data_IF_445324790850
#
_entry.id   IF_445324790850
#
_cell.length_a   1.000
_cell.length_b   1.000
_cell.length_c   1.000
_cell.angle_alpha   90.00
_cell.angle_beta   90.00
_cell.angle_gamma   90.00
#
_symmetry.space_group_name_H-M   'P 1'
#
loop_
_entity.id
_entity.type
_entity.pdbx_description
1 polymer ?
#
# COMPACT_ATOMS: atom_id res chain seq x y z
N UNK A 1 -13.28 1.40 7.49
CA UNK A 1 -13.81 1.46 8.68
C UNK A 1 -14.17 1.60 9.70
N UNK A 2 -12.48 2.06 10.54
CA UNK A 2 -12.21 2.58 11.53
C UNK A 2 -12.02 4.01 11.03
N UNK A 3 -11.27 4.73 9.98
CA UNK A 3 -11.07 5.89 9.77
C UNK A 3 -12.39 6.33 9.27
N UNK A 4 -13.48 5.82 8.59
CA UNK A 4 -14.73 5.97 8.52
C UNK A 4 -15.50 6.82 9.52
N UNK A 5 -15.79 5.96 10.54
CA UNK A 5 -16.38 6.05 12.14
C UNK A 5 -15.67 7.50 12.72
N UNK A 6 -14.21 7.35 12.64
CA UNK A 6 -13.70 8.79 12.90
C UNK A 6 -13.93 10.40 11.90
N UNK A 7 -14.28 10.12 10.91
CA UNK A 7 -15.25 11.13 10.01
C UNK A 7 -16.29 11.29 10.41
N UNK A 8 -16.99 10.19 11.13
CA UNK A 8 -18.61 10.46 11.47
C UNK A 8 -18.43 11.38 12.70
N UNK A 9 -17.39 11.01 13.31
CA UNK A 9 -17.25 11.79 14.76
C UNK A 9 -16.81 12.97 14.84
N UNK A 10 -15.65 13.32 14.27
CA UNK A 10 -15.58 14.89 13.36
C UNK A 10 -16.98 15.23 12.72
N UNK A 11 -17.46 15.08 12.43
CA UNK A 11 -18.47 16.09 11.91
C UNK A 11 -19.62 16.07 13.32
N UNK A 12 -19.99 15.03 13.48
CA UNK A 12 -20.99 15.03 14.94
C UNK A 12 -20.50 16.18 15.89
N UNK A 13 -19.42 16.45 15.96
CA UNK A 13 -18.37 17.13 17.05
C UNK A 13 -18.00 18.69 16.61
N UNK A 14 -18.74 18.76 15.07
CA UNK A 14 -18.45 19.86 14.70
C UNK A 14 -17.11 20.32 13.91
N UNK A 15 -15.91 19.38 13.88
CA UNK A 15 -15.01 19.54 13.28
C UNK A 15 -14.45 20.22 11.98
N UNK A 16 -14.25 20.53 11.48
CA UNK A 16 -13.74 20.77 10.00
C UNK A 16 -12.49 20.40 9.45
N UNK A 17 -11.55 19.94 10.21
CA UNK A 17 -10.05 19.30 9.93
C UNK A 17 -9.82 18.47 10.49
N UNK A 18 -9.12 17.50 9.65
CA UNK A 18 -8.06 16.26 10.16
C UNK A 18 -6.98 16.44 10.40
N UNK A 19 -6.12 16.65 10.87
CA UNK A 19 -4.63 16.41 10.47
C UNK A 19 -4.33 14.83 10.57
N UNK A 20 -3.20 14.55 9.73
CA UNK A 20 -3.02 13.38 9.53
C UNK A 20 -1.46 13.40 9.41
N UNK A 21 -0.58 12.37 9.82
CA UNK A 21 0.84 12.16 9.66
C UNK A 21 1.50 11.27 7.61
N UNK A 22 1.82 11.36 7.26
CA UNK A 22 2.32 11.35 6.12
C UNK A 22 1.72 9.93 5.69
N UNK A 23 1.24 9.10 4.95
CA UNK A 23 0.83 7.86 4.84
C UNK A 23 1.99 7.43 3.91
N UNK A 24 2.80 7.92 3.50
CA UNK A 24 4.15 7.22 2.94
C UNK A 24 4.54 5.64 3.07
N UNK A 25 4.98 4.88 2.32
CA UNK A 25 5.92 3.71 2.78
C UNK A 25 6.55 4.15 4.24
N UNK A 26 6.80 2.79 5.65
CA UNK A 26 7.23 3.17 6.65
C UNK A 26 8.45 2.00 5.88
N UNK A 27 9.50 2.37 7.06
CA UNK A 27 10.60 0.94 6.69
C UNK A 27 10.74 0.45 8.35
N UNK A 28 10.94 -0.69 8.35
CA UNK A 28 10.98 -1.54 9.60
C UNK A 28 12.26 -1.41 10.34
N UNK A 29 13.30 -1.38 9.65
CA UNK A 29 14.52 -0.65 10.07
C UNK A 29 14.51 0.62 10.44
N UNK A 30 13.76 1.67 10.47
CA UNK A 30 13.62 2.83 11.19
C UNK A 30 12.07 2.49 11.78
N UNK A 31 11.89 1.89 12.89
CA UNK A 31 10.82 1.65 13.44
C UNK A 31 9.27 2.12 12.85
N UNK A 32 9.48 1.78 12.10
CA UNK A 32 8.12 2.65 10.90
C UNK A 32 7.72 3.94 11.23
N UNK A 33 8.74 4.75 11.40
CA UNK A 33 8.47 6.36 11.11
C UNK A 33 8.25 6.73 10.01
N UNK A 34 6.87 7.62 10.30
CA UNK A 34 6.18 8.05 9.21
C UNK A 34 7.14 9.43 8.60
N UNK A 35 7.99 10.00 8.74
CA UNK A 35 8.59 10.54 8.35
C UNK A 35 10.30 10.33 7.46
N UNK A 36 9.93 8.77 7.61
CA UNK A 36 11.39 7.89 7.03
C UNK A 36 10.53 7.24 6.04
N UNK A 37 10.89 7.04 4.49
CA UNK A 37 10.07 6.72 3.62
C UNK A 37 11.09 6.52 2.82
N UNK A 38 10.80 5.40 1.76
CA UNK A 38 11.37 4.96 0.56
C UNK A 38 10.67 5.42 -0.43
N UNK A 39 10.00 6.23 -0.51
CA UNK A 39 9.16 6.91 -1.48
C UNK A 39 8.00 8.04 -1.19
N UNK A 40 8.08 9.37 -2.27
CA UNK A 40 7.46 10.51 -2.00
C UNK A 40 6.20 10.02 -2.36
N UNK A 41 5.91 9.10 -3.31
CA UNK A 41 4.84 9.11 -3.90
C UNK A 41 3.85 7.93 -3.49
N UNK A 42 4.68 6.81 -3.15
CA UNK A 42 4.02 5.71 -2.82
C UNK A 42 3.74 4.98 -1.27
N UNK A 43 2.35 4.80 -1.48
CA UNK A 43 1.25 4.91 0.02
C UNK A 43 1.81 3.38 0.93
N UNK A 44 2.04 3.32 2.01
CA UNK A 44 1.89 2.33 3.11
C UNK A 44 0.86 1.04 3.14
N UNK A 45 0.70 -0.05 2.11
CA UNK A 45 0.16 -0.65 2.47
C UNK A 45 -0.44 -0.94 3.09
N UNK A 46 -0.07 -1.00 4.34
CA UNK A 46 -0.42 -1.17 5.95
C UNK A 46 -1.47 -0.15 6.12
N UNK A 47 -1.90 0.46 5.77
CA UNK A 47 -3.53 1.19 5.92
C UNK A 47 -4.37 0.83 4.83
N UNK A 48 -4.15 -0.06 4.09
CA UNK A 48 -5.22 -0.70 3.32
C UNK A 48 -5.84 -1.20 4.28
N UNK A 49 -7.54 -1.49 4.46
CA UNK A 49 -8.67 -2.69 4.83
C UNK A 49 -8.37 -3.65 4.59
N UNK A 50 -8.82 -4.78 5.51
CA UNK A 50 -8.93 -6.22 4.98
C UNK A 50 -10.61 -6.16 4.68
N UNK A 51 -11.42 -5.66 5.26
CA UNK A 51 -12.52 -5.40 5.44
C UNK A 51 -13.22 -4.84 3.61
N UNK A 52 -13.06 -3.66 3.44
CA UNK A 52 -12.89 -3.23 2.14
C UNK A 52 -12.35 -3.96 1.13
N UNK A 53 -11.15 -4.78 0.73
CA UNK A 53 -10.75 -5.72 0.43
C UNK A 53 -11.47 -7.01 0.03
N UNK A 54 -12.44 -7.34 1.10
CA UNK A 54 -13.60 -8.86 1.23
C UNK A 54 -14.39 -7.62 0.52
N UNK A 55 -15.36 -6.32 0.80
CA UNK A 55 -16.49 -6.19 0.28
C UNK A 55 -15.95 -6.02 -1.48
N UNK A 56 -14.77 -5.56 -1.69
CA UNK A 56 -14.37 -5.37 -3.51
C UNK A 56 -14.33 -6.72 -3.80
N UNK A 57 -14.56 -7.68 -3.03
CA UNK A 57 -14.26 -8.79 -3.93
C UNK A 57 -12.85 -9.08 -3.81
N UNK A 58 -11.73 -8.78 -3.08
CA UNK A 58 -10.48 -9.30 -3.40
C UNK A 58 -9.73 -10.56 -2.51
N UNK A 59 -10.79 -10.51 -1.58
CA UNK A 59 -10.52 -11.54 -0.34
C UNK A 59 -11.47 -12.11 -0.21
N UNK A 60 -12.19 -13.34 0.52
CA UNK A 60 -13.03 -13.79 1.07
C UNK A 60 -13.38 -13.30 2.53
N UNK A 61 -14.53 -12.74 3.20
CA UNK A 61 -14.71 -12.49 4.43
C UNK A 61 -14.54 -13.54 5.22
N UNK A 62 -14.12 -14.29 5.10
CA UNK A 62 -13.51 -15.38 6.05
C UNK A 62 -12.36 -15.41 6.37
N UNK A 63 -11.46 -14.79 5.43
CA UNK A 63 -9.91 -14.73 5.38
C UNK A 63 -9.70 -13.52 6.29
N UNK A 64 -10.34 -12.66 6.80
CA UNK A 64 -10.49 -11.64 7.58
C UNK A 64 -11.44 -11.56 9.06
N UNK A 65 -12.24 -12.88 9.04
CA UNK A 65 -13.11 -13.12 10.22
C UNK A 65 -12.43 -12.64 11.17
N UNK A 66 -11.68 -13.42 11.52
CA UNK A 66 -10.34 -13.79 12.42
C UNK A 66 -8.85 -13.45 12.87
N UNK A 67 -8.65 -12.26 13.19
CA UNK A 67 -7.94 -11.53 12.68
C UNK A 67 -6.60 -11.85 14.09
N UNK A 68 -5.70 -11.73 14.34
CA UNK A 68 -4.97 -12.08 15.57
C UNK A 68 -5.41 -10.58 16.05
N UNK A 69 -5.21 -11.58 17.90
CA UNK A 69 -5.31 -10.70 18.83
C UNK A 69 -4.40 -9.47 18.92
N UNK A 70 -4.62 -8.61 18.22
CA UNK A 70 -3.70 -7.03 18.60
C UNK A 70 -3.46 -6.48 20.27
N UNK A 71 -2.78 -5.92 20.12
CA UNK A 71 -2.53 -4.43 21.85
C UNK A 71 -3.35 -3.70 21.25
N UNK A 72 -4.30 -3.10 21.84
CA UNK A 72 -5.08 -1.46 22.07
C UNK A 72 -4.78 -0.92 21.91
N UNK A 73 -3.33 -0.77 22.46
CA UNK A 73 -2.42 0.56 23.13
C UNK A 73 -1.86 0.96 22.12
N UNK A 74 -1.15 0.29 21.11
CA UNK A 74 -0.48 0.12 20.27
C UNK A 74 0.45 -0.11 18.90
N UNK A 75 0.37 -0.33 18.22
CA UNK A 75 0.74 -1.16 16.68
C UNK A 75 1.40 -1.90 17.01
N UNK A 76 1.62 -3.78 17.18
CA UNK A 76 2.42 -4.55 16.93
C UNK A 76 2.97 -4.97 15.64
N UNK A 77 3.79 -4.36 15.23
CA UNK A 77 4.32 -4.53 13.41
C UNK A 77 4.74 -5.56 13.31
N UNK A 78 5.57 -6.49 14.26
CA UNK A 78 6.07 -7.40 14.28
C UNK A 78 4.43 -9.10 14.21
N UNK A 79 3.59 -8.37 14.68
CA UNK A 79 2.00 -9.31 14.25
C UNK A 79 1.41 -8.98 13.08
N UNK A 80 1.36 -7.33 12.86
CA UNK A 80 0.32 -6.74 11.76
C UNK A 80 0.88 -7.48 10.58
N UNK A 81 2.36 -6.67 10.49
CA UNK A 81 2.85 -7.22 8.87
C UNK A 81 2.69 -8.76 8.43
N UNK A 82 2.84 -9.34 9.11
CA UNK A 82 2.94 -10.75 7.88
C UNK A 82 1.33 -11.00 8.26
N UNK A 83 0.38 -10.90 9.21
CA UNK A 83 -0.94 -10.37 9.35
C UNK A 83 -1.37 -10.42 7.54
N UNK A 84 -0.96 -9.00 7.68
CA UNK A 84 -1.17 -8.28 6.20
C UNK A 84 -0.86 -8.69 4.91
N UNK A 85 0.29 -9.48 4.76
CA UNK A 85 1.27 -9.73 3.48
C UNK A 85 0.36 -11.23 3.68
N UNK A 86 0.15 -12.12 4.07
CA UNK A 86 -1.01 -13.28 3.98
C UNK A 86 -2.34 -12.51 3.13
N UNK A 87 -2.80 -11.58 3.70
CA UNK A 87 -4.14 -11.09 2.64
C UNK A 87 -3.85 -10.73 1.68
N UNK A 88 -2.76 -9.90 1.64
CA UNK A 88 -2.02 -9.11 0.25
C UNK A 88 -1.53 -10.50 -0.73
N UNK A 89 -1.10 -11.19 -0.22
CA UNK A 89 -1.26 -12.24 -0.96
C UNK A 89 -2.05 -13.16 -1.73
N UNK A 90 -3.16 -13.38 -0.94
CA UNK A 90 -5.09 -13.72 -1.25
C UNK A 90 -5.56 -12.97 -2.25
N UNK A 91 -5.25 -11.40 -1.60
CA UNK A 91 -5.96 -11.10 -2.70
C UNK A 91 -5.45 -10.67 -3.95
N UNK A 92 -4.13 -10.59 -4.47
CA UNK A 92 -3.43 -10.08 -5.64
C UNK A 92 -3.51 -11.43 -6.47
N UNK A 93 -3.21 -12.80 -5.72
CA UNK A 93 -3.88 -14.08 -6.52
C UNK A 93 -5.21 -14.17 -7.26
N UNK A 94 -6.08 -13.46 -6.25
CA UNK A 94 -7.66 -13.63 -7.06
C UNK A 94 -7.52 -12.53 -7.82
N UNK A 95 -7.00 -11.07 -7.69
CA UNK A 95 -7.03 -10.23 -8.85
C UNK A 95 -6.03 -10.83 -10.37
N UNK A 96 -5.27 -11.51 -9.87
CA UNK A 96 -4.31 -11.89 -10.73
C UNK A 96 -5.55 -12.67 -12.08
N UNK A 97 -5.98 -13.20 -11.41
CA UNK A 97 -7.03 -14.66 -12.32
C UNK A 97 -7.89 -14.01 -12.72
N UNK A 98 -8.97 -12.86 -12.36
CA UNK A 98 -10.15 -12.28 -12.95
C UNK A 98 -10.38 -11.00 -12.24
N UNK A 99 -9.79 -9.92 -11.35
CA UNK A 99 -10.26 -8.61 -11.03
C UNK A 99 -10.27 -7.42 -11.82
N UNK A 100 -10.91 -6.58 -11.49
CA UNK A 100 -10.80 -5.36 -11.99
C UNK A 100 -10.08 -4.57 -12.87
N UNK A 101 -9.62 -5.34 -14.08
CA UNK A 101 -8.53 -4.72 -14.84
C UNK A 101 -8.75 -3.45 -15.63
N UNK A 102 -9.61 -3.19 -15.73
CA UNK A 102 -9.65 -2.10 -16.53
C UNK A 102 -9.67 -0.57 -15.84
N UNK A 103 -9.91 -0.59 -14.86
CA UNK A 103 -9.59 0.37 -13.59
C UNK A 103 -8.23 0.23 -13.52
N UNK A 104 -7.80 -1.10 -13.47
CA UNK A 104 -6.38 -1.11 -12.52
C UNK A 104 -5.15 -0.54 -13.85
N UNK A 105 -5.39 -0.92 -14.79
CA UNK A 105 -5.13 -0.60 -16.42
C UNK A 105 -4.87 1.53 -16.26
N UNK A 106 -6.10 1.64 -15.68
CA UNK A 106 -6.03 3.43 -15.89
C UNK A 106 -5.52 3.72 -15.07
N UNK A 107 -5.68 3.24 -13.89
CA UNK A 107 -4.26 3.56 -12.55
C UNK A 107 -3.28 3.59 -12.80
N UNK A 108 -2.54 2.37 -13.85
CA UNK A 108 -1.50 2.21 -13.44
C UNK A 108 -0.66 3.51 -14.46
N UNK A 109 -1.88 3.65 -15.70
CA UNK A 109 -1.57 4.31 -17.02
C UNK A 109 -1.58 5.89 -16.33
N UNK A 110 -2.07 6.27 -15.56
CA UNK A 110 -2.26 7.63 -14.98
C UNK A 110 -0.70 7.99 -13.82
N UNK A 111 -0.29 6.87 -13.58
CA UNK A 111 0.62 6.98 -12.19
C UNK A 111 1.84 6.12 -13.16
N UNK A 112 2.26 6.05 -14.14
CA UNK A 112 3.39 5.55 -14.69
C UNK A 112 4.19 6.21 -14.82
N UNK A 113 4.25 7.75 -14.13
CA UNK A 113 5.47 8.34 -14.60
C UNK A 113 6.23 7.89 -12.39
N UNK A 114 5.96 7.77 -12.26
CA UNK A 114 6.45 7.05 -10.79
C UNK A 114 6.23 5.50 -10.30
N UNK A 115 5.14 5.04 -10.75
CA UNK A 115 4.30 3.17 -10.42
C UNK A 115 5.68 2.53 -11.02
N UNK A 116 6.08 2.57 -11.78
CA UNK A 116 6.86 1.08 -12.45
C UNK A 116 8.06 1.79 -12.00
N UNK A 117 8.75 2.94 -11.68
CA UNK A 117 10.00 2.85 -10.78
C UNK A 117 9.95 2.04 -9.37
N UNK A 118 8.95 2.96 -8.56
CA UNK A 118 8.58 2.42 -7.79
C UNK A 118 8.63 0.90 -7.18
N UNK A 119 7.36 0.50 -8.36
CA UNK A 119 7.48 -0.75 -8.17
C UNK A 119 8.62 -2.12 -8.66
N UNK A 120 9.48 -1.72 -9.63
CA UNK A 120 10.64 -2.48 -9.73
C UNK A 120 11.30 -2.28 -8.57
N UNK A 121 11.84 -1.02 -8.30
CA UNK A 121 12.70 -0.97 -6.95
C UNK A 121 12.26 -1.28 -5.86
N UNK A 122 11.04 -1.53 -5.53
CA UNK A 122 10.22 -2.48 -4.57
C UNK A 122 10.62 -3.93 -4.64
N UNK A 123 10.62 -4.26 -5.85
CA UNK A 123 11.03 -5.77 -6.17
C UNK A 123 12.64 -6.37 -5.78
N UNK A 124 13.37 -5.32 -6.47
CA UNK A 124 14.86 -5.65 -6.49
C UNK A 124 15.15 -5.58 -5.18
N UNK A 125 14.54 -4.60 -4.26
CA UNK A 125 14.58 -4.23 -3.14
C UNK A 125 14.54 -5.63 -1.63
N UNK A 126 13.36 -6.29 -2.65
CA UNK A 126 12.84 -7.21 -1.59
C UNK A 126 13.45 -8.90 -2.00
N UNK A 127 14.88 -8.83 -2.88
CA UNK A 127 15.63 -9.60 -3.13
C UNK A 127 17.35 -9.28 -2.14
N UNK A 128 17.32 -8.04 -1.71
CA UNK A 128 18.40 -7.34 -1.33
C UNK A 128 18.28 -6.74 0.52
N UNK A 129 17.06 -7.95 0.94
CA UNK A 129 16.61 -7.52 2.33
C UNK A 129 18.41 -7.09 3.35
N UNK A 130 18.09 -5.44 3.93
CA UNK A 130 19.20 -5.34 4.77
C UNK A 130 20.00 -4.51 4.06
N UNK A 131 20.10 -4.30 2.88
CA UNK A 131 20.89 -3.37 1.99
C UNK A 131 20.09 -2.23 1.47
N UNK A 132 20.93 -1.03 1.55
CA UNK A 132 20.67 0.36 0.99
C UNK A 132 20.76 0.12 -0.01
N UNK A 133 20.43 0.84 -1.45
CA UNK A 133 19.83 0.74 -2.93
C UNK A 133 21.84 1.04 -3.82
N UNK A 134 22.54 1.86 -2.54
CA UNK A 134 23.41 2.75 -2.49
C UNK A 134 24.76 1.30 -2.86
N UNK A 135 24.63 -0.06 -1.97
CA UNK A 135 25.01 -1.30 -2.28
C UNK A 135 24.98 -2.36 -2.60
N UNK A 136 24.16 -2.11 -3.92
CA UNK A 136 23.77 -2.75 -5.18
C UNK A 136 24.85 -3.26 -6.39
N UNK A 137 24.96 -3.98 -6.99
CA UNK A 137 25.54 -4.11 -8.05
C UNK A 137 25.23 -3.04 -8.40
N UNK A 138 26.49 -2.58 -9.64
CA UNK A 138 26.99 -1.18 -10.26
C UNK A 138 26.17 -0.96 -11.45
N UNK A 139 26.00 -1.82 -11.94
CA UNK A 139 24.74 -1.42 -13.23
C UNK A 139 23.05 -1.76 -12.73
N UNK A 140 22.71 -1.72 -11.22
CA UNK A 140 21.21 -1.65 -10.85
C UNK A 140 21.41 -0.58 -10.00
N UNK A 141 22.21 -0.10 -9.71
CA UNK A 141 22.54 0.74 -8.71
C UNK A 141 23.08 2.75 -9.70
N UNK A 142 23.35 2.43 -11.04
CA UNK A 142 23.36 3.92 -12.00
C UNK A 142 22.25 3.48 -12.98
N UNK A 143 21.40 2.07 -12.66
CA UNK A 143 19.62 2.09 -13.97
C UNK A 143 20.32 1.87 -15.16
N UNK A 144 21.23 1.15 -15.70
CA UNK A 144 21.53 0.41 -16.47
C UNK A 144 20.39 0.17 -17.24
N UNK A 145 19.76 0.31 -18.45
CA UNK A 145 18.23 0.29 -19.15
C UNK A 145 18.32 -1.11 -19.37
N UNK A 146 19.26 -2.00 -20.01
CA UNK A 146 19.20 -3.60 -20.16
C UNK A 146 19.22 -4.09 -19.17
N UNK A 147 19.57 -3.89 -18.12
CA UNK A 147 19.37 -4.29 -16.37
C UNK A 147 18.30 -4.30 -16.25
N UNK A 148 17.60 -3.20 -16.04
CA UNK A 148 16.34 -2.97 -15.40
C UNK A 148 15.46 -3.55 -16.16
N UNK A 149 15.31 -4.00 -17.52
CA UNK A 149 14.37 -4.39 -18.29
C UNK A 149 14.50 -6.35 -17.61
N UNK A 150 15.62 -6.71 -17.66
CA UNK A 150 16.08 -7.87 -17.47
C UNK A 150 15.60 -8.17 -16.05
N UNK A 151 15.72 -7.28 -15.27
CA UNK A 151 15.09 -7.32 -13.83
C UNK A 151 13.42 -7.55 -13.89
N UNK A 152 13.16 -6.82 -14.40
CA UNK A 152 11.39 -6.26 -14.54
C UNK A 152 11.01 -7.76 -14.95
N UNK A 153 11.39 -8.52 -16.20
CA UNK A 153 10.86 -9.49 -16.82
C UNK A 153 11.50 -10.93 -15.40
N UNK A 154 12.64 -10.48 -14.51
CA UNK A 154 12.61 -11.77 -14.07
C UNK A 154 11.86 -11.68 -12.18
N UNK A 155 11.64 -10.80 -11.66
CA UNK A 155 10.93 -9.88 -11.06
C UNK A 155 9.08 -9.59 -11.14
N UNK A 156 8.29 -9.91 -12.20
CA UNK A 156 6.86 -9.48 -12.69
C UNK A 156 6.53 -9.69 -12.08
N UNK A 157 6.37 -10.70 -10.99
CA UNK A 157 5.22 -11.05 -10.35
C UNK A 157 5.49 -10.07 -9.16
N UNK A 158 6.85 -10.23 -8.54
CA UNK A 158 6.73 -8.79 -7.39
C UNK A 158 6.81 -7.38 -7.96
N UNK A 159 6.46 -7.04 -8.98
CA UNK A 159 6.52 -5.74 -9.45
C UNK A 159 5.24 -5.79 -9.97
N UNK A 160 4.27 -6.43 -10.27
CA UNK A 160 3.04 -6.30 -10.57
C UNK A 160 2.27 -6.50 -9.44
N UNK A 161 2.31 -7.05 -8.33
CA UNK A 161 2.45 -6.75 -6.91
C UNK A 161 2.44 -5.87 -6.01
N UNK A 162 3.24 -4.98 -6.78
CA UNK A 162 3.48 -3.74 -5.57
C UNK A 162 2.93 -2.74 -6.53
N UNK A 163 2.38 -3.27 -7.96
CA UNK A 163 1.58 -1.79 -8.71
C UNK A 163 0.16 -2.41 -7.84
N UNK A 164 -0.05 -3.43 -7.76
CA UNK A 164 -1.61 -3.71 -7.14
C UNK A 164 -1.58 -3.34 -6.06
N UNK A 165 -0.79 -3.62 -4.93
CA UNK A 165 -1.69 -2.52 -3.62
C UNK A 165 -1.35 -1.43 -3.69
N UNK A 166 -0.34 -0.77 -4.58
CA UNK A 166 -0.61 0.78 -4.93
C UNK A 166 -2.15 0.74 -5.22
N UNK A 167 -2.61 0.29 -6.01
CA UNK A 167 -3.71 0.27 -6.70
C UNK A 167 -5.49 -0.04 -5.55
N UNK A 168 -4.67 -0.53 -4.89
CA UNK A 168 -6.02 -1.07 -4.14
C UNK A 168 -5.73 0.11 -2.87
N UNK A 169 -4.89 0.44 -2.00
CA UNK A 169 -4.81 1.44 -1.58
C UNK A 169 -5.29 2.84 -2.07
N UNK A 170 -4.74 3.27 -3.09
CA UNK A 170 -5.60 4.43 -3.57
C UNK A 170 -7.12 4.21 -3.88
N UNK A 171 -7.19 3.19 -4.34
CA UNK A 171 -9.07 3.06 -4.59
C UNK A 171 -9.54 3.38 -3.01
N UNK A 172 -8.91 2.84 -2.02
CA UNK A 172 -9.80 3.06 -0.80
C UNK A 172 -9.05 4.14 0.13
N UNK A 173 -8.60 5.05 -0.54
CA UNK A 173 -8.43 6.09 -0.25
C UNK A 173 -9.03 7.14 -0.73
N UNK A 174 -9.35 7.34 -2.05
CA UNK A 174 -10.27 8.22 -2.53
C UNK A 174 -11.23 7.92 -2.32
N UNK A 175 -12.07 6.67 -1.74
CA UNK A 175 -13.42 6.36 -1.35
C UNK A 175 -13.31 7.27 0.47
N UNK A 176 -12.25 7.21 0.93
CA UNK A 176 -11.83 8.32 2.30
C UNK A 176 -12.17 9.62 2.28
N UNK A 177 -11.63 9.98 1.20
CA UNK A 177 -11.24 11.61 0.32
C UNK A 177 -12.96 11.93 -0.06
N UNK A 178 -13.39 10.88 -0.45
CA UNK A 178 -15.24 11.60 -1.09
C UNK A 178 -15.97 11.32 0.46
N UNK A 179 -15.81 10.63 1.39
CA UNK A 179 -16.30 10.85 2.58
C UNK A 179 -16.11 11.71 3.54
N UNK A 180 -15.22 12.05 3.54
CA UNK A 180 -14.68 13.74 4.62
C UNK A 180 -15.07 15.01 3.74
N UNK A 181 -15.11 14.78 2.24
CA UNK A 181 -15.87 15.82 1.42
C UNK A 181 -17.23 16.12 1.67
N UNK A 182 -17.97 14.92 1.40
CA UNK A 182 -19.57 14.76 1.73
C UNK A 182 -19.85 15.45 3.35
N UNK A 183 -18.93 15.20 4.30
CA UNK A 183 -19.16 15.34 5.69
C UNK A 183 -18.74 16.72 5.99
N UNK A 184 -18.28 17.54 5.11
CA UNK A 184 -17.57 18.91 5.22
C UNK A 184 -15.97 18.51 6.00
N UNK A 185 -15.42 17.43 5.92
CA UNK A 185 -13.62 17.61 6.79
C UNK A 185 -12.48 17.87 5.71
N UNK A 186 -12.09 18.90 6.02
CA UNK A 186 -10.68 19.00 5.17
C UNK A 186 -9.46 18.57 5.69
N UNK A 187 -9.11 17.23 4.85
CA UNK A 187 -7.95 16.51 5.21
C UNK A 187 -6.34 17.54 5.22
N UNK A 188 -5.46 17.25 5.91
CA UNK A 188 -4.53 18.26 6.11
C UNK A 188 -3.20 17.32 6.70
#
# INVERSE_FOLDING_TARGET
PAAWRFVDFLQSTGQKYWQILPLTITDPAHDNNPYHSISVFAHNPLFISPELMAEDGLIAVSDCADPPAFPASRVDFSAVIPYKEALFSCAYRRFSHGGKRQEYDWFCSRNAGWLDDFALFSAIRSEWPGRAWNQWPDDLRNRDPAVLAEERERLHDAFERARFLQFVFFSQWERLKSRCRDAGITLV
#
